data_IF_328896310784
#
_entry.id   IF_328896310784
#
_cell.length_a   1.000
_cell.length_b   1.000
_cell.length_c   1.000
_cell.angle_alpha   90.00
_cell.angle_beta   90.00
_cell.angle_gamma   90.00
#
_symmetry.space_group_name_H-M   'P 1'
#
loop_
_entity.id
_entity.type
_entity.pdbx_description
1 polymer ?
#
# COMPACT_ATOMS: atom_id res chain seq x y z
N UNK A 1 7.80 27.28 5.62
CA UNK A 1 7.71 26.71 4.77
C UNK A 1 6.82 27.94 3.71
N UNK A 2 7.57 28.59 3.28
CA UNK A 2 6.41 29.55 1.97
C UNK A 2 5.31 28.59 0.98
N UNK A 3 4.26 28.19 1.28
CA UNK A 3 3.56 27.48 0.65
C UNK A 3 3.28 28.83 -0.75
N UNK A 4 3.53 28.12 -1.95
CA UNK A 4 3.76 28.96 -3.66
C UNK A 4 2.16 29.27 -3.63
N UNK A 5 1.69 30.25 -3.61
CA UNK A 5 0.74 31.19 -3.70
C UNK A 5 -0.72 30.28 -4.71
N UNK A 6 0.26 29.35 -5.88
CA UNK A 6 -0.75 28.51 -6.92
C UNK A 6 -1.23 26.80 -7.10
N UNK A 7 -0.40 26.25 -6.07
CA UNK A 7 -1.02 25.27 -5.55
C UNK A 7 -2.35 25.10 -4.76
N UNK A 8 -3.32 24.41 -5.77
CA UNK A 8 -4.33 24.31 -5.51
C UNK A 8 -4.93 23.14 -3.96
N UNK A 9 -5.04 23.70 -2.90
CA UNK A 9 -5.00 23.01 -1.86
C UNK A 9 -6.47 22.93 -1.38
N UNK A 10 -6.95 21.32 -0.79
CA UNK A 10 -8.14 21.09 -0.72
C UNK A 10 -8.44 21.46 0.50
N UNK A 11 -9.89 22.00 0.82
CA UNK A 11 -10.13 22.19 2.30
C UNK A 11 -10.40 21.06 3.14
N UNK A 12 -9.87 21.30 3.95
CA UNK A 12 -9.95 20.14 5.12
C UNK A 12 -11.17 20.18 5.34
N UNK A 13 -11.61 18.67 5.97
CA UNK A 13 -13.19 18.27 6.08
C UNK A 13 -13.84 18.68 7.61
N UNK A 14 -12.25 19.29 8.43
CA UNK A 14 -13.03 20.00 9.44
C UNK A 14 -11.76 21.01 9.31
N UNK A 15 -12.61 22.13 10.25
CA UNK A 15 -11.43 23.25 10.97
C UNK A 15 -10.20 22.80 11.52
N UNK A 16 -9.06 23.26 11.03
CA UNK A 16 -7.88 22.65 11.85
C UNK A 16 -6.87 24.34 12.52
N UNK A 17 -6.34 24.22 13.42
CA UNK A 17 -5.98 23.51 14.45
C UNK A 17 -7.44 23.26 15.21
N UNK A 18 -7.59 22.12 15.96
CA UNK A 18 -8.29 21.89 16.88
C UNK A 18 -7.63 22.40 18.69
N UNK A 19 -8.68 22.67 19.24
CA UNK A 19 -8.10 23.39 21.06
C UNK A 19 -7.46 21.90 21.40
N UNK A 20 -6.57 22.54 22.07
CA UNK A 20 -5.74 21.67 22.92
C UNK A 20 -6.41 20.31 24.16
N UNK A 21 -7.22 20.68 24.34
CA UNK A 21 -8.47 19.95 25.21
C UNK A 21 -9.31 18.95 24.04
N UNK A 22 -9.62 19.47 23.50
CA UNK A 22 -10.58 18.90 22.54
C UNK A 22 -9.42 17.90 21.38
N UNK A 23 -8.65 18.51 20.91
CA UNK A 23 -7.03 17.26 20.24
C UNK A 23 -7.03 16.19 21.35
N UNK A 24 -6.54 16.63 22.77
CA UNK A 24 -6.37 15.18 23.57
C UNK A 24 -7.82 14.75 23.86
N UNK A 25 -8.42 14.76 24.10
CA UNK A 25 -9.49 13.77 24.40
C UNK A 25 -10.12 12.85 22.72
N UNK A 26 -10.37 13.69 21.67
CA UNK A 26 -10.32 13.05 20.17
C UNK A 26 -9.00 11.95 20.20
N UNK A 27 -8.11 12.33 20.68
CA UNK A 27 -6.94 10.85 20.35
C UNK A 27 -7.26 9.99 20.93
N UNK A 28 -6.96 10.19 22.63
CA UNK A 28 -7.60 9.17 23.17
C UNK A 28 -8.67 8.12 22.75
N UNK A 29 -9.57 8.80 22.55
CA UNK A 29 -11.09 8.11 21.93
C UNK A 29 -10.85 7.36 20.51
N UNK A 30 -9.51 7.87 20.03
CA UNK A 30 -9.73 7.46 18.65
C UNK A 30 -8.39 6.51 18.90
N UNK A 31 -7.68 6.29 19.45
CA UNK A 31 -6.55 4.89 20.16
C UNK A 31 -7.82 3.66 20.38
N UNK A 32 -8.26 3.96 21.23
CA UNK A 32 -9.59 2.78 22.28
C UNK A 32 -10.11 2.17 20.99
N UNK A 33 -10.60 3.28 20.13
CA UNK A 33 -11.40 2.62 18.84
C UNK A 33 -10.95 2.01 18.37
N UNK A 34 -9.83 2.08 17.99
CA UNK A 34 -9.16 1.69 16.73
C UNK A 34 -8.41 0.08 17.23
N UNK A 35 -7.98 0.20 18.46
CA UNK A 35 -7.30 -1.21 19.17
C UNK A 35 -8.96 -2.34 19.51
N UNK A 36 -10.20 -1.59 19.94
CA UNK A 36 -11.47 -2.27 19.83
C UNK A 36 -11.85 -2.63 18.60
N UNK A 37 -11.65 -2.02 17.79
CA UNK A 37 -12.03 -2.27 16.23
C UNK A 37 -11.18 -3.40 15.54
N UNK A 38 -10.19 -3.65 16.07
CA UNK A 38 -8.84 -5.25 15.80
C UNK A 38 -7.69 -4.09 14.79
N UNK A 39 -8.12 -2.25 14.64
CA UNK A 39 -6.96 -1.55 13.68
C UNK A 39 -5.76 -1.83 14.54
N UNK A 40 -4.77 -2.66 14.87
CA UNK A 40 -3.28 -3.23 15.97
C UNK A 40 -2.79 -3.88 15.08
N UNK A 41 -1.83 -3.39 15.48
CA UNK A 41 -0.85 -3.96 15.55
C UNK A 41 0.47 -5.07 16.98
N UNK A 42 1.43 -5.51 16.36
CA UNK A 42 2.09 -6.06 17.74
C UNK A 42 3.56 -5.39 17.40
N UNK A 43 4.06 -5.08 18.44
CA UNK A 43 5.25 -3.87 18.51
C UNK A 43 7.14 -4.77 17.91
N UNK A 44 7.16 -4.22 17.10
CA UNK A 44 8.27 -4.50 16.50
C UNK A 44 9.67 -4.19 17.12
N UNK A 45 9.92 -3.74 18.07
CA UNK A 45 10.37 -3.16 19.48
C UNK A 45 10.55 -3.83 20.57
N UNK A 46 9.10 -4.13 21.11
CA UNK A 46 8.76 -5.05 22.25
C UNK A 46 8.23 -5.86 22.32
N UNK A 47 8.27 -7.05 20.99
CA UNK A 47 7.10 -8.04 20.56
C UNK A 47 6.55 -8.53 21.91
N UNK A 48 5.54 -8.81 22.31
CA UNK A 48 4.85 -9.83 23.02
C UNK A 48 3.48 -10.26 22.17
N UNK A 49 3.12 -12.08 22.56
CA UNK A 49 2.03 -12.76 21.72
C UNK A 49 0.70 -11.73 22.58
N UNK A 50 1.05 -11.76 23.99
CA UNK A 50 -0.53 -10.84 24.67
C UNK A 50 -0.55 -9.53 24.17
N UNK A 51 0.51 -9.16 23.71
CA UNK A 51 0.17 -7.59 23.96
C UNK A 51 -0.27 -6.83 22.02
N UNK A 52 -1.29 -5.93 22.07
CA UNK A 52 -1.12 -5.00 20.77
C UNK A 52 -1.36 -3.76 20.72
N UNK A 53 -0.96 -3.10 19.70
CA UNK A 53 -0.78 -1.61 19.79
C UNK A 53 -1.94 -1.27 18.98
N UNK A 54 -2.40 -0.21 19.16
CA UNK A 54 -3.06 0.55 17.73
C UNK A 54 -1.99 0.80 16.31
N UNK A 55 -2.63 0.56 15.26
CA UNK A 55 -1.82 0.52 13.75
C UNK A 55 -2.05 2.06 13.61
N UNK A 56 -0.64 2.83 13.77
CA UNK A 56 -0.61 4.58 12.96
C UNK A 56 -1.67 4.85 12.32
N UNK A 57 -2.31 5.67 12.73
CA UNK A 57 -3.44 6.37 11.92
C UNK A 57 -3.39 7.72 11.77
N UNK A 58 -3.87 8.82 10.75
CA UNK A 58 -4.24 9.82 10.79
C UNK A 58 -5.49 10.11 11.30
N UNK A 59 -5.58 10.92 12.64
CA UNK A 59 -6.60 11.54 13.20
C UNK A 59 -8.08 11.99 12.56
N UNK A 60 -7.41 12.48 11.94
CA UNK A 60 -8.76 13.29 10.75
C UNK A 60 -8.49 12.77 8.86
N UNK A 61 -9.30 12.07 8.64
CA UNK A 61 -9.51 12.04 6.79
C UNK A 61 -8.61 13.24 6.32
N UNK A 62 -7.63 12.96 5.45
CA UNK A 62 -6.85 13.91 4.25
C UNK A 62 -7.58 13.95 3.35
N UNK A 63 -7.84 14.91 3.14
CA UNK A 63 -8.91 15.71 1.88
C UNK A 63 -8.31 14.89 0.33
N UNK A 64 -9.05 14.64 -0.33
CA UNK A 64 -8.33 13.87 -1.53
C UNK A 64 -9.50 14.38 -2.60
N UNK A 65 -9.44 14.50 -3.93
CA UNK A 65 -10.11 14.77 -4.88
C UNK A 65 -11.20 14.07 -5.96
N UNK A 66 -12.40 13.70 -5.44
CA UNK A 66 -13.42 12.70 -5.64
C UNK A 66 -13.10 12.30 -7.20
N UNK A 67 -12.95 13.10 -8.17
CA UNK A 67 -12.77 12.21 -9.28
C UNK A 67 -11.52 11.72 -9.51
N UNK A 68 -10.50 11.59 -8.80
CA UNK A 68 -9.12 11.27 -9.21
C UNK A 68 -9.62 9.76 -8.61
N UNK A 69 -10.00 9.95 -7.31
CA UNK A 69 -10.05 8.79 -6.78
C UNK A 69 -11.26 7.68 -7.18
N UNK A 70 -12.05 8.22 -8.19
CA UNK A 70 -13.03 7.07 -8.68
C UNK A 70 -11.94 6.77 -9.66
N UNK A 71 -11.08 7.70 -10.43
CA UNK A 71 -10.70 7.34 -11.83
C UNK A 71 -9.64 6.17 -11.45
N UNK A 72 -8.99 5.90 -10.29
CA UNK A 72 -8.37 4.94 -9.95
C UNK A 72 -8.67 3.82 -9.33
N UNK A 73 -10.00 3.58 -8.70
CA UNK A 73 -10.79 3.06 -8.61
C UNK A 73 -11.16 2.24 -9.82
N UNK A 74 -11.55 2.80 -10.93
CA UNK A 74 -12.06 2.68 -12.37
C UNK A 74 -10.84 1.45 -13.09
N UNK A 75 -9.38 2.08 -12.44
CA UNK A 75 -8.80 2.08 -13.60
C UNK A 75 -7.94 0.71 -13.02
N UNK A 76 -8.19 0.44 -11.76
CA UNK A 76 -7.74 -0.76 -10.60
C UNK A 76 -7.99 -2.34 -12.08
N UNK A 77 -9.41 -2.76 -12.32
CA UNK A 77 -9.56 -3.51 -12.89
C UNK A 77 -8.55 -3.70 -14.31
N UNK A 78 -7.79 -3.05 -14.86
CA UNK A 78 -8.06 -2.87 -16.27
C UNK A 78 -6.15 -3.11 -15.60
N UNK A 79 -5.15 -2.37 -14.57
CA UNK A 79 -4.24 -2.58 -14.41
C UNK A 79 -3.97 -3.81 -13.39
N UNK A 80 -4.86 -4.94 -12.73
CA UNK A 80 -5.29 -5.75 -12.95
C UNK A 80 -4.64 -7.06 -14.54
N UNK A 81 -5.29 -6.80 -14.98
CA UNK A 81 -5.37 -7.69 -16.77
C UNK A 81 -4.09 -7.11 -16.73
N UNK A 82 -3.55 -6.08 -17.21
CA UNK A 82 -2.35 -5.65 -17.78
C UNK A 82 -0.93 -6.57 -16.89
N UNK A 83 -1.40 -6.31 -15.71
CA UNK A 83 0.00 -7.35 -14.92
C UNK A 83 -0.39 -8.70 -15.02
N UNK A 84 -1.70 -8.87 -14.55
CA UNK A 84 -1.70 -10.91 -15.15
C UNK A 84 -1.62 -10.84 -16.35
N UNK A 85 -1.75 -10.32 -17.88
CA UNK A 85 -1.08 -10.71 -19.01
C UNK A 85 0.45 -10.92 -19.39
N UNK A 86 1.18 -9.32 -18.52
CA UNK A 86 2.29 -9.40 -18.40
C UNK A 86 3.04 -10.95 -17.64
N UNK A 87 2.34 -11.31 -16.47
CA UNK A 87 2.80 -12.08 -15.37
C UNK A 87 2.86 -13.82 -16.50
N UNK A 88 2.23 -13.74 -17.25
CA UNK A 88 1.90 -14.84 -18.22
C UNK A 88 3.04 -14.73 -19.96
N UNK A 89 3.10 -13.24 -20.21
CA UNK A 89 4.31 -13.01 -21.25
C UNK A 89 5.87 -13.64 -20.85
N UNK A 90 6.32 -14.63 -21.11
CA UNK A 90 7.27 -15.25 -20.66
C UNK A 90 8.38 -14.37 -21.58
N UNK A 91 8.45 -14.16 -23.12
CA UNK A 91 9.30 -13.26 -23.50
C UNK A 91 9.69 -11.82 -23.15
N UNK A 92 7.93 -11.18 -22.67
CA UNK A 92 8.37 -9.66 -21.91
C UNK A 92 9.04 -9.49 -20.64
N UNK A 93 8.88 -10.76 -20.29
CA UNK A 93 9.29 -11.08 -18.71
C UNK A 93 10.93 -11.04 -18.73
N UNK A 94 11.43 -12.05 -19.50
CA UNK A 94 12.85 -12.23 -19.91
C UNK A 94 13.78 -11.75 -20.78
N UNK A 95 13.14 -10.57 -21.50
CA UNK A 95 13.65 -9.19 -22.07
C UNK A 95 13.94 -8.12 -21.39
N UNK A 96 12.64 -7.90 -20.67
CA UNK A 96 12.76 -6.83 -19.46
C UNK A 96 13.75 -6.93 -18.75
N UNK A 97 14.21 -8.21 -17.78
CA UNK A 97 14.64 -8.35 -17.13
C UNK A 97 16.36 -8.79 -17.18
N UNK A 98 16.71 -9.17 -18.12
CA UNK A 98 18.00 -9.77 -18.63
C UNK A 98 19.50 -9.15 -17.98
N UNK A 99 19.17 -7.52 -18.10
CA UNK A 99 20.53 -6.93 -17.60
C UNK A 99 19.96 -6.77 -16.52
N UNK A 100 19.07 -6.69 -15.08
CA UNK A 100 19.00 -6.46 -14.16
C UNK A 100 19.26 -7.56 -13.08
N UNK A 101 19.14 -8.99 -13.73
CA UNK A 101 19.51 -10.29 -13.02
C UNK A 101 21.15 -10.18 -13.02
N UNK A 102 21.45 -9.65 -13.87
CA UNK A 102 23.12 -9.87 -14.31
C UNK A 102 24.09 -9.08 -13.11
N UNK A 103 22.89 -7.75 -12.42
CA UNK A 103 23.57 -6.84 -11.45
C UNK A 103 22.72 -6.90 -10.07
N UNK A 104 21.34 -7.73 -10.06
CA UNK A 104 20.87 -8.23 -8.73
C UNK A 104 20.65 -9.60 -8.54
N UNK A 105 21.53 -9.98 -7.70
CA UNK A 105 21.17 -11.04 -7.22
C UNK A 105 19.70 -11.51 -6.48
N UNK A 106 19.05 -10.74 -5.95
CA UNK A 106 17.86 -10.72 -5.40
C UNK A 106 16.66 -11.24 -6.26
N UNK A 107 16.94 -10.64 -7.58
CA UNK A 107 16.05 -10.85 -8.69
C UNK A 107 16.45 -11.64 -9.99
N UNK A 108 17.50 -11.85 -9.49
CA UNK A 108 18.46 -13.19 -10.55
C UNK A 108 17.44 -14.36 -9.63
N UNK A 109 17.81 -14.51 -8.73
CA UNK A 109 17.17 -15.86 -7.59
C UNK A 109 15.65 -15.64 -7.85
N UNK A 110 14.62 -15.16 -7.87
CA UNK A 110 13.57 -14.46 -8.27
C UNK A 110 13.29 -15.24 -9.70
N UNK A 111 14.02 -14.82 -10.50
CA UNK A 111 14.02 -14.96 -12.11
C UNK A 111 14.10 -16.89 -11.80
N UNK A 112 15.45 -17.20 -11.76
CA UNK A 112 15.72 -18.30 -11.62
C UNK A 112 14.64 -19.45 -11.14
N UNK A 113 13.48 -19.24 -10.08
CA UNK A 113 12.27 -19.74 -9.30
C UNK A 113 11.57 -19.90 -10.43
N UNK A 114 10.81 -18.79 -11.58
CA UNK A 114 9.97 -18.47 -12.34
C UNK A 114 10.35 -19.31 -13.38
N UNK A 115 11.90 -19.73 -14.00
CA UNK A 115 11.73 -20.34 -15.11
C UNK A 115 11.99 -21.70 -14.99
N UNK A 116 12.52 -22.36 -13.79
CA UNK A 116 12.67 -23.38 -13.22
C UNK A 116 10.76 -24.27 -13.18
N UNK A 117 10.20 -22.94 -12.87
CA UNK A 117 8.75 -23.70 -13.38
C UNK A 117 7.97 -23.57 -14.70
N UNK A 118 8.50 -23.16 -15.04
CA UNK A 118 7.95 -22.83 -16.76
C UNK A 118 8.57 -24.24 -17.21
N UNK A 119 9.55 -24.22 -17.31
CA UNK A 119 10.47 -25.79 -17.51
C UNK A 119 9.55 -27.03 -16.96
N UNK A 120 9.40 -27.41 -16.21
CA UNK A 120 8.32 -28.39 -15.49
C UNK A 120 6.68 -28.22 -15.86
N UNK A 121 6.43 -27.18 -16.40
CA UNK A 121 4.84 -26.97 -17.40
C UNK A 121 4.44 -26.44 -15.28
N UNK A 122 2.59 -26.24 -15.73
CA UNK A 122 1.95 -25.46 -14.68
C UNK A 122 1.29 -26.57 -14.21
N UNK A 123 1.00 -27.19 -13.03
CA UNK A 123 0.33 -27.99 -12.90
C UNK A 123 -1.09 -27.45 -11.66
N UNK A 124 -0.97 -26.26 -11.89
CA UNK A 124 -1.93 -25.27 -11.31
C UNK A 124 -3.36 -24.75 -12.56
N UNK A 125 -4.17 -25.54 -12.35
CA UNK A 125 -5.08 -25.25 -13.44
C UNK A 125 -5.56 -23.67 -12.66
N UNK A 126 -5.62 -22.95 -14.04
CA UNK A 126 -6.02 -21.14 -14.18
C UNK A 126 -7.45 -21.37 -14.44
N UNK A 127 -8.55 -21.28 -13.59
CA UNK A 127 -10.30 -20.90 -13.71
C UNK A 127 -10.31 -19.59 -14.04
#
# INVERSE_FOLDING_TARGET
>A
MSSDANTAVLRNCIRLPLAEDELLEVTAKAKDYAIMHGAAMRSKTAFSPDSLNFAPFVLVPSSFPRKEFEKAVALQPIINRLMHNVAHDEEFITTTLAETIKVDEFTANLFNIYRKVLAHGFTQIVA
#
